data_IF_769719468210
#
_entry.id   IF_769719468210
#
_cell.length_a   1.000
_cell.length_b   1.000
_cell.length_c   1.000
_cell.angle_alpha   90.00
_cell.angle_beta   90.00
_cell.angle_gamma   90.00
#
_symmetry.space_group_name_H-M   'P 1'
#
loop_
_entity.id
_entity.type
_entity.pdbx_description
1 polymer ?
#
# COMPACT_ATOMS: atom_id res chain seq x y z
N UNK A 1 3.89 -12.06 -13.14
CA UNK A 1 4.12 -12.82 -14.47
C UNK A 1 3.93 -11.84 -16.20
N UNK A 2 4.92 -10.93 -15.67
CA UNK A 2 5.06 -10.15 -17.19
C UNK A 2 6.75 -10.84 -17.20
N UNK A 3 7.18 -11.83 -16.62
CA UNK A 3 8.79 -11.92 -16.98
C UNK A 3 8.88 -13.02 -18.34
N UNK A 4 7.68 -13.90 -18.84
CA UNK A 4 8.11 -14.39 -20.04
C UNK A 4 7.83 -14.02 -21.56
N UNK A 5 7.75 -13.00 -21.90
CA UNK A 5 7.50 -12.01 -23.04
C UNK A 5 8.83 -11.55 -23.42
N UNK A 6 9.40 -10.90 -21.88
CA UNK A 6 10.96 -10.00 -21.74
C UNK A 6 12.18 -10.46 -21.39
N UNK A 7 12.21 -12.29 -21.55
CA UNK A 7 12.99 -12.85 -21.49
C UNK A 7 14.23 -12.62 -22.49
N UNK A 8 13.74 -12.50 -23.74
CA UNK A 8 14.91 -12.81 -24.85
C UNK A 8 15.46 -11.25 -24.77
N UNK A 9 15.17 -9.76 -24.41
CA UNK A 9 15.96 -8.49 -24.26
C UNK A 9 16.25 -9.03 -22.65
N UNK A 10 16.39 -9.66 -21.61
CA UNK A 10 17.24 -9.23 -20.72
C UNK A 10 18.75 -9.19 -20.66
N UNK A 11 19.29 -9.58 -21.95
CA UNK A 11 20.93 -9.56 -21.68
C UNK A 11 21.50 -8.38 -22.43
N UNK A 12 20.80 -7.40 -23.10
CA UNK A 12 20.84 -6.32 -23.89
C UNK A 12 21.09 -5.12 -22.95
N UNK A 13 22.44 -4.84 -23.03
CA UNK A 13 22.72 -3.77 -21.61
C UNK A 13 23.06 -4.11 -20.61
N UNK A 14 23.11 -5.30 -20.17
CA UNK A 14 23.26 -6.45 -18.83
C UNK A 14 24.64 -4.96 -18.29
N UNK A 15 24.57 -4.94 -16.98
CA UNK A 15 25.48 -4.26 -15.96
C UNK A 15 25.56 -5.56 -14.76
N UNK A 16 26.38 -5.86 -14.24
CA UNK A 16 27.03 -6.17 -12.95
C UNK A 16 26.65 -5.27 -11.93
N UNK A 17 25.45 -5.85 -10.90
CA UNK A 17 24.71 -5.35 -9.99
C UNK A 17 23.79 -4.02 -9.96
N UNK A 18 22.80 -4.50 -11.00
CA UNK A 18 21.32 -3.52 -11.47
C UNK A 18 20.43 -4.07 -10.39
N UNK A 19 19.38 -3.11 -10.34
CA UNK A 19 18.71 -3.34 -9.35
C UNK A 19 17.64 -3.83 -10.51
N UNK A 20 16.32 -5.05 -9.72
CA UNK A 20 15.34 -4.93 -10.70
C UNK A 20 14.60 -3.78 -11.36
N UNK A 21 14.38 -2.95 -10.83
CA UNK A 21 13.48 -1.89 -11.35
C UNK A 21 14.53 -1.02 -12.35
N UNK A 22 15.94 -1.30 -12.58
CA UNK A 22 16.59 -0.70 -13.43
C UNK A 22 16.75 -1.68 -14.46
N UNK A 23 16.97 -2.99 -14.13
CA UNK A 23 16.47 -4.54 -15.20
C UNK A 23 15.11 -4.08 -15.84
N UNK A 24 14.40 -3.84 -15.15
CA UNK A 24 12.62 -3.79 -15.91
C UNK A 24 12.29 -2.93 -16.74
N UNK A 25 13.13 -1.42 -16.36
CA UNK A 25 12.89 0.13 -17.05
C UNK A 25 13.57 -0.37 -18.15
N UNK A 26 15.03 -0.91 -18.25
CA UNK A 26 15.90 -1.44 -19.48
C UNK A 26 15.14 -1.84 -20.79
N UNK A 27 14.64 -3.53 -19.82
CA UNK A 27 14.55 -4.33 -20.87
C UNK A 27 12.83 -3.92 -21.29
N UNK A 28 11.93 -3.34 -20.73
CA UNK A 28 10.71 -2.58 -21.02
C UNK A 28 11.02 -1.61 -22.35
N UNK A 29 12.25 -0.46 -22.12
CA UNK A 29 12.62 0.40 -23.32
C UNK A 29 12.95 -0.42 -24.68
N UNK A 30 14.23 -1.58 -24.49
CA UNK A 30 14.70 -2.48 -25.66
C UNK A 30 13.30 -3.12 -25.99
N UNK A 31 12.38 -3.62 -25.40
CA UNK A 31 11.60 -4.00 -26.10
C UNK A 31 10.53 -3.41 -26.58
N UNK A 32 9.38 -2.40 -26.31
CA UNK A 32 9.27 -0.81 -27.09
C UNK A 32 10.07 -0.54 -28.28
N UNK A 33 11.34 0.10 -28.40
CA UNK A 33 12.18 0.44 -29.60
C UNK A 33 11.98 -0.97 -30.44
N UNK A 34 12.32 -2.10 -30.28
CA UNK A 34 12.34 -3.38 -31.09
C UNK A 34 11.06 -3.07 -32.08
N UNK A 35 9.57 -2.95 -31.02
CA UNK A 35 8.45 -2.95 -31.52
C UNK A 35 7.60 -1.55 -32.53
N UNK A 36 8.76 -0.76 -31.85
CA UNK A 36 8.06 0.43 -32.95
C UNK A 36 8.91 0.88 -34.07
N UNK A 37 10.33 -0.10 -33.95
CA UNK A 37 10.77 -0.49 -35.33
C UNK A 37 10.01 -1.17 -36.30
N UNK A 38 9.30 -2.18 -35.78
CA UNK A 38 8.70 -2.99 -36.89
C UNK A 38 7.21 -2.34 -37.36
N UNK A 39 6.84 -1.68 -36.56
CA UNK A 39 5.50 -0.66 -37.14
C UNK A 39 6.11 0.11 -38.17
N UNK A 40 7.63 1.37 -37.89
CA UNK A 40 8.44 1.92 -38.40
C UNK A 40 8.36 1.37 -39.86
N UNK A 41 8.88 0.24 -39.81
CA UNK A 41 9.05 -0.43 -41.05
C UNK A 41 7.36 -0.29 -41.97
N UNK A 42 7.08 -1.10 -41.52
CA UNK A 42 5.16 -1.15 -42.27
C UNK A 42 5.17 0.49 -42.61
N UNK A 43 5.05 1.08 -42.04
CA UNK A 43 4.94 2.63 -42.51
C UNK A 43 5.51 3.46 -43.49
N UNK A 44 6.99 3.37 -43.48
CA UNK A 44 7.77 3.09 -44.21
C UNK A 44 7.84 3.52 -45.69
N UNK A 45 7.67 1.82 -45.53
CA UNK A 45 7.51 0.72 -46.51
C UNK A 45 5.96 2.01 -47.49
N UNK A 46 4.86 1.67 -46.54
CA UNK A 46 3.41 2.25 -47.23
C UNK A 46 3.71 3.36 -47.79
N UNK A 47 4.39 4.57 -47.27
CA UNK A 47 4.44 6.11 -47.53
C UNK A 47 4.95 6.09 -48.80
N UNK A 48 6.34 5.23 -49.02
CA UNK A 48 6.55 5.15 -50.32
C UNK A 48 5.81 4.01 -51.62
N UNK A 49 5.07 3.60 -51.47
CA UNK A 49 4.21 2.89 -52.48
C UNK A 49 3.56 3.69 -52.51
N UNK A 50 2.70 5.10 -51.90
CA UNK A 50 1.88 5.93 -52.31
C UNK A 50 2.64 7.33 -52.87
N UNK A 51 3.69 7.18 -53.18
CA UNK A 51 4.20 7.86 -53.82
C UNK A 51 5.39 9.25 -53.08
N UNK A 52 4.80 8.81 -51.60
CA UNK A 52 5.86 9.61 -50.45
C UNK A 52 6.96 9.35 -49.81
N UNK A 53 8.59 9.06 -51.06
CA UNK A 53 9.33 8.55 -50.77
C UNK A 53 10.38 9.54 -49.63
N UNK A 54 9.86 10.50 -49.52
CA UNK A 54 10.66 11.41 -47.92
C UNK A 54 9.82 10.93 -47.23
N UNK A 55 8.42 10.71 -47.07
CA UNK A 55 7.75 10.25 -46.09
C UNK A 55 8.03 9.07 -45.52
N UNK A 56 8.22 8.49 -46.28
CA UNK A 56 8.66 6.90 -45.89
C UNK A 56 10.12 6.54 -45.37
N UNK A 57 10.89 7.85 -45.80
CA UNK A 57 12.67 7.15 -45.23
C UNK A 57 12.16 7.67 -43.66
N UNK A 58 11.10 8.49 -43.47
CA UNK A 58 11.62 8.73 -42.23
C UNK A 58 11.33 7.88 -41.03
N UNK A 59 10.70 7.26 -41.41
CA UNK A 59 10.13 5.99 -40.11
C UNK A 59 10.90 5.03 -40.62
N UNK A 60 11.76 4.79 -41.36
CA UNK A 60 12.91 3.67 -41.73
C UNK A 60 14.44 4.17 -41.27
N UNK A 61 14.54 5.68 -41.22
CA UNK A 61 15.48 6.07 -40.87
C UNK A 61 15.42 6.06 -39.14
N UNK A 62 14.39 5.92 -38.33
CA UNK A 62 14.05 5.91 -37.43
C UNK A 62 14.29 4.92 -36.89
N UNK A 63 13.93 3.08 -37.38
CA UNK A 63 13.79 1.98 -37.38
C UNK A 63 15.82 1.88 -37.08
N UNK A 64 16.38 2.31 -38.61
CA UNK A 64 18.00 2.41 -38.24
C UNK A 64 19.03 2.64 -36.87
N UNK A 65 18.33 4.14 -37.03
CA UNK A 65 18.47 4.87 -36.03
C UNK A 65 18.36 4.32 -34.52
N UNK A 66 17.14 3.64 -34.21
CA UNK A 66 16.86 2.94 -32.93
C UNK A 66 17.49 1.76 -32.89
N UNK A 67 17.80 0.85 -34.20
CA UNK A 67 18.76 -0.12 -33.83
C UNK A 67 20.01 0.27 -33.18
N UNK A 68 20.31 1.10 -34.17
CA UNK A 68 21.85 1.55 -33.88
C UNK A 68 21.96 1.81 -32.25
N UNK A 69 21.25 2.24 -31.59
CA UNK A 69 21.53 3.30 -30.51
C UNK A 69 21.12 1.90 -29.79
N UNK A 70 20.30 0.79 -30.00
CA UNK A 70 20.57 -0.62 -28.81
C UNK A 70 21.62 -1.18 -29.31
N UNK A 71 22.13 -1.63 -30.50
CA UNK A 71 23.74 -1.92 -30.77
C UNK A 71 24.89 -0.92 -29.54
N UNK A 72 24.70 0.22 -29.91
CA UNK A 72 25.80 1.27 -28.99
C UNK A 72 25.60 1.13 -27.37
N UNK A 73 23.77 1.01 -27.04
CA UNK A 73 23.74 0.71 -26.08
C UNK A 73 24.18 -0.74 -25.01
N UNK A 74 24.35 -1.69 -26.06
CA UNK A 74 25.02 -3.32 -25.85
C UNK A 74 26.35 -2.71 -25.20
N UNK A 75 27.22 -1.52 -26.35
CA UNK A 75 28.63 -1.83 -26.09
C UNK A 75 28.90 -0.42 -24.79
N UNK A 76 28.68 0.63 -25.04
CA UNK A 76 28.85 1.44 -24.09
C UNK A 76 28.21 1.23 -22.61
N UNK A 77 27.30 0.44 -22.29
CA UNK A 77 25.63 -0.05 -21.10
C UNK A 77 25.84 1.41 -20.41
N UNK A 78 25.34 2.51 -20.91
CA UNK A 78 24.82 3.71 -20.86
C UNK A 78 23.57 4.36 -20.56
N UNK A 79 22.83 3.59 -19.98
CA UNK A 79 21.08 3.59 -19.97
C UNK A 79 20.68 5.14 -20.25
N UNK A 80 21.29 5.95 -19.89
CA UNK A 80 20.85 7.74 -19.56
C UNK A 80 20.91 7.79 -21.11
N UNK A 81 22.09 7.50 -22.08
CA UNK A 81 22.55 7.76 -23.05
C UNK A 81 21.43 7.54 -24.29
N UNK A 82 21.53 6.01 -23.94
CA UNK A 82 20.27 4.91 -24.81
C UNK A 82 18.56 5.82 -24.70
N UNK A 83 18.41 6.24 -23.69
CA UNK A 83 16.74 6.44 -23.23
C UNK A 83 17.18 7.50 -23.49
N UNK A 84 18.14 8.98 -23.33
CA UNK A 84 17.84 10.23 -24.17
C UNK A 84 17.62 10.03 -25.59
N UNK A 85 18.40 9.50 -26.10
CA UNK A 85 18.52 9.01 -28.01
C UNK A 85 17.04 8.33 -28.11
N UNK A 86 16.72 7.51 -27.82
CA UNK A 86 15.06 6.60 -27.82
C UNK A 86 14.09 7.93 -27.79
N UNK A 87 13.84 8.65 -26.64
CA UNK A 87 12.81 9.80 -26.54
C UNK A 87 13.55 11.02 -27.17
N UNK A 88 14.60 11.08 -27.84
CA UNK A 88 14.81 12.10 -28.95
C UNK A 88 13.97 11.97 -30.16
N UNK A 89 14.26 10.46 -30.45
CA UNK A 89 13.91 9.83 -31.83
C UNK A 89 12.23 9.96 -31.80
N UNK A 90 11.66 9.48 -30.79
CA UNK A 90 10.24 9.10 -30.48
C UNK A 90 9.58 10.47 -30.75
N UNK A 91 10.39 11.73 -30.10
CA UNK A 91 9.76 13.24 -30.45
C UNK A 91 10.13 13.61 -31.82
N UNK A 92 11.21 13.72 -32.21
CA UNK A 92 11.53 14.64 -32.93
C UNK A 92 10.96 14.04 -34.34
N UNK A 93 11.23 12.72 -34.83
CA UNK A 93 10.55 12.10 -36.16
C UNK A 93 9.39 11.74 -37.09
N UNK A 94 8.25 12.17 -36.04
CA UNK A 94 6.47 12.31 -36.17
C UNK A 94 6.88 13.36 -36.35
N UNK A 95 7.27 14.88 -35.80
CA UNK A 95 7.48 16.40 -36.70
C UNK A 95 7.67 16.19 -38.02
N UNK A 96 8.81 15.48 -37.78
CA UNK A 96 9.89 15.71 -39.01
C UNK A 96 8.79 15.15 -40.25
N UNK A 97 8.48 13.86 -39.60
CA UNK A 97 7.31 13.43 -40.87
C UNK A 97 6.39 13.66 -40.98
N UNK A 98 5.50 14.67 -40.26
CA UNK A 98 4.78 15.73 -40.73
C UNK A 98 4.80 17.06 -41.31
N UNK A 99 5.35 17.47 -41.13
CA UNK A 99 6.38 18.36 -41.64
C UNK A 99 6.68 17.90 -43.60
N UNK A 100 7.42 16.51 -43.86
CA UNK A 100 7.30 16.07 -44.87
C UNK A 100 6.13 15.30 -45.85
N UNK A 101 5.35 15.42 -44.92
CA UNK A 101 3.60 14.68 -45.53
C UNK A 101 3.00 15.98 -45.71
N UNK A 102 3.60 17.17 -45.60
CA UNK A 102 2.74 18.66 -45.29
C UNK A 102 1.92 19.16 -44.52
N UNK A 103 2.39 19.57 -43.35
CA UNK A 103 1.44 19.41 -42.23
C UNK A 103 0.32 19.09 -41.36
N UNK A 104 -0.44 19.54 -40.57
CA UNK A 104 -1.30 18.48 -39.65
C UNK A 104 -2.34 17.75 -40.19
N UNK A 105 -2.75 18.02 -41.32
CA UNK A 105 -3.89 17.67 -42.02
C UNK A 105 -3.56 16.80 -42.65
N UNK A 106 -2.86 16.93 -44.00
CA UNK A 106 -1.96 15.74 -44.91
C UNK A 106 -1.34 14.85 -43.99
N UNK A 107 -0.68 15.19 -42.97
CA UNK A 107 0.23 14.00 -42.81
C UNK A 107 -0.91 13.25 -41.46
N UNK A 108 -2.28 13.32 -41.36
CA UNK A 108 -2.95 12.68 -40.15
C UNK A 108 -2.95 12.90 -39.12
N UNK A 109 -2.34 13.99 -38.30
CA UNK A 109 -1.67 14.12 -37.40
C UNK A 109 -0.27 13.49 -36.47
N UNK A 110 0.35 12.61 -37.22
CA UNK A 110 1.07 11.99 -37.30
C UNK A 110 1.75 12.55 -35.98
N UNK A 111 2.44 13.70 -36.10
CA UNK A 111 2.89 14.14 -34.77
C UNK A 111 2.29 13.75 -33.46
N UNK A 112 1.09 13.55 -33.20
CA UNK A 112 0.48 13.03 -32.00
C UNK A 112 1.27 11.72 -31.75
N UNK A 113 2.29 10.97 -31.87
CA UNK A 113 2.98 10.19 -31.91
C UNK A 113 3.89 10.48 -31.16
N UNK A 114 4.31 11.52 -31.32
CA UNK A 114 6.07 12.39 -30.73
C UNK A 114 5.20 12.47 -28.77
N UNK A 115 3.93 12.10 -28.49
CA UNK A 115 3.54 12.35 -27.33
C UNK A 115 4.00 11.38 -26.57
N UNK A 116 4.44 9.90 -27.20
CA UNK A 116 5.02 9.35 -26.54
C UNK A 116 6.64 9.30 -25.63
N UNK A 117 6.94 10.50 -26.35
CA UNK A 117 8.56 10.72 -25.69
C UNK A 117 8.14 11.42 -23.99
N UNK A 118 7.01 12.61 -24.06
CA UNK A 118 7.20 12.54 -22.59
C UNK A 118 6.63 11.60 -21.49
N UNK A 119 5.37 10.99 -22.37
CA UNK A 119 4.83 9.54 -21.15
C UNK A 119 6.12 8.53 -21.27
N UNK A 120 7.07 8.51 -22.45
CA UNK A 120 8.14 7.83 -22.18
C UNK A 120 9.37 8.22 -21.09
N UNK A 121 9.47 9.87 -20.91
CA UNK A 121 9.91 10.07 -19.57
C UNK A 121 9.42 9.58 -18.45
N UNK A 122 8.28 9.81 -18.37
CA UNK A 122 7.54 9.84 -17.26
C UNK A 122 7.99 8.31 -16.38
N UNK A 123 7.42 7.39 -17.61
CA UNK A 123 8.01 5.92 -16.90
C UNK A 123 9.39 5.27 -16.97
N UNK A 124 10.64 6.03 -17.45
CA UNK A 124 11.72 5.81 -17.98
C UNK A 124 12.85 6.82 -17.60
N UNK A 125 12.47 7.79 -16.82
CA UNK A 125 13.35 8.82 -16.16
C UNK A 125 12.90 9.24 -14.71
N UNK A 126 12.66 10.48 -14.64
CA UNK A 126 12.08 11.35 -13.54
C UNK A 126 10.83 12.22 -14.14
N UNK A 127 10.21 12.54 -13.01
CA UNK A 127 8.92 13.12 -13.24
C UNK A 127 9.39 14.74 -13.61
N UNK A 128 10.28 15.44 -13.10
CA UNK A 128 10.77 16.57 -13.62
C UNK A 128 11.20 16.39 -15.41
N UNK A 129 12.28 15.66 -15.01
CA UNK A 129 12.44 15.13 -16.87
C UNK A 129 11.64 15.39 -17.64
N UNK A 130 10.05 14.70 -17.64
CA UNK A 130 8.44 14.63 -17.97
C UNK A 130 8.66 15.50 -18.34
N UNK A 131 8.56 16.95 -17.22
CA UNK A 131 8.06 18.25 -17.33
C UNK A 131 8.64 19.03 -18.48
N UNK A 132 10.04 18.66 -18.51
CA UNK A 132 11.21 19.18 -19.84
C UNK A 132 10.80 18.62 -21.00
N UNK A 133 10.76 17.44 -21.67
CA UNK A 133 10.34 16.67 -22.16
C UNK A 133 8.39 17.05 -22.80
N UNK A 134 7.71 17.26 -21.95
CA UNK A 134 6.41 17.74 -22.27
C UNK A 134 6.52 19.42 -22.96
N UNK A 135 7.45 20.16 -22.20
CA UNK A 135 7.17 21.56 -22.62
C UNK A 135 8.15 21.68 -23.80
N UNK A 136 9.20 20.96 -24.24
CA UNK A 136 9.44 20.79 -25.94
C UNK A 136 8.32 20.21 -27.10
N UNK A 137 8.10 19.34 -26.20
CA UNK A 137 6.95 18.55 -27.36
C UNK A 137 6.17 19.39 -27.39
N UNK A 138 5.09 20.29 -26.60
CA UNK A 138 4.63 21.86 -26.75
C UNK A 138 4.91 22.65 -27.77
N UNK A 139 6.29 22.92 -27.75
CA UNK A 139 7.16 23.80 -28.56
C UNK A 139 7.17 23.39 -29.67
N UNK A 140 7.62 22.05 -30.18
CA UNK A 140 7.31 21.73 -31.74
C UNK A 140 6.03 21.58 -31.93
N UNK A 141 4.80 21.52 -31.19
CA UNK A 141 3.39 21.49 -31.44
C UNK A 141 2.97 22.84 -32.07
N UNK A 142 3.54 23.88 -31.38
CA UNK A 142 3.28 25.07 -31.76
C UNK A 142 4.67 25.51 -33.12
N UNK A 143 5.84 25.56 -32.89
CA UNK A 143 6.15 26.02 -34.00
C UNK A 143 5.80 25.22 -35.25
N UNK A 144 5.75 24.12 -35.32
CA UNK A 144 5.44 23.31 -36.98
C UNK A 144 3.73 23.62 -37.21
N UNK A 145 3.22 23.64 -36.28
CA UNK A 145 1.81 24.62 -36.75
C UNK A 145 2.01 25.60 -36.77
N UNK A 146 2.52 26.77 -36.44
CA UNK A 146 2.97 27.86 -36.98
C UNK A 146 3.26 28.01 -38.48
N UNK A 147 4.47 27.12 -38.73
CA UNK A 147 5.24 27.35 -39.84
C UNK A 147 5.73 26.01 -40.45
N UNK A 148 4.68 24.83 -40.47
CA UNK A 148 5.12 23.82 -41.02
C UNK A 148 4.55 23.25 -42.97
N UNK A 149 3.16 24.43 -42.88
CA UNK A 149 2.87 24.29 -43.67
C UNK A 149 3.35 24.94 -45.20
N UNK A 150 4.53 25.83 -44.85
CA UNK A 150 4.97 26.74 -45.64
C UNK A 150 6.07 26.41 -46.28
N UNK A 151 6.64 25.17 -45.65
CA UNK A 151 7.90 24.48 -46.51
C UNK A 151 6.68 23.17 -47.24
N UNK A 152 5.77 22.88 -47.14
CA UNK A 152 4.67 22.09 -48.07
C UNK A 152 3.19 22.03 -47.87
N UNK A 153 2.53 21.90 -48.18
CA UNK A 153 1.28 22.38 -48.42
C UNK A 153 0.45 21.13 -48.56
N UNK A 154 0.73 20.20 -49.23
CA UNK A 154 0.05 18.97 -50.15
C UNK A 154 0.96 17.55 -50.09
N UNK A 155 0.28 16.17 -50.07
CA UNK A 155 0.84 15.38 -50.61
C UNK A 155 0.07 14.14 -51.67
N UNK A 156 1.10 13.14 -52.18
CA UNK A 156 0.23 12.39 -53.07
C UNK A 156 -0.53 11.43 -52.14
N UNK A 157 -0.81 11.47 -51.18
CA UNK A 157 -1.80 10.49 -50.53
C UNK A 157 -3.35 10.36 -51.19
N UNK A 158 -4.28 9.38 -51.43
CA UNK A 158 -5.58 9.62 -51.53
C UNK A 158 -5.93 10.22 -50.09
N UNK A 159 -6.71 10.71 -50.13
CA UNK A 159 -7.94 11.78 -49.51
C UNK A 159 -7.99 10.79 -48.39
N UNK A 160 -8.98 9.63 -49.23
CA UNK A 160 -9.67 8.64 -47.98
C UNK A 160 -8.52 7.86 -47.27
N UNK A 161 -7.33 7.43 -48.12
CA UNK A 161 -5.85 7.41 -46.59
C UNK A 161 -5.67 8.09 -45.41
N UNK A 162 -5.65 9.42 -46.01
CA UNK A 162 -5.40 10.66 -44.94
C UNK A 162 -6.59 10.37 -43.78
N UNK A 163 -8.17 10.22 -44.43
CA UNK A 163 -9.19 10.17 -43.17
C UNK A 163 -8.65 8.68 -42.59
N UNK A 164 -8.95 8.35 -42.98
CA UNK A 164 -8.40 6.70 -42.14
C UNK A 164 -7.17 6.65 -41.18
N UNK A 165 -5.98 7.42 -41.74
CA UNK A 165 -4.81 7.34 -40.84
C UNK A 165 -5.02 8.37 -39.44
N UNK A 166 -6.23 9.16 -39.66
CA UNK A 166 -6.09 10.19 -39.15
C UNK A 166 -7.24 9.76 -38.15
N UNK A 167 -8.16 8.84 -38.52
CA UNK A 167 -8.79 7.96 -36.97
C UNK A 167 -8.19 7.44 -36.08
N UNK A 168 -7.37 6.54 -37.02
CA UNK A 168 -6.19 5.54 -36.60
C UNK A 168 -5.14 6.19 -35.90
N UNK A 169 -4.93 6.97 -35.94
CA UNK A 169 -3.36 7.64 -35.32
C UNK A 169 -4.45 8.34 -33.70
N UNK A 170 -5.53 8.85 -33.51
CA UNK A 170 -5.86 9.09 -32.91
C UNK A 170 -6.81 7.99 -31.78
N UNK A 171 -7.24 7.36 -32.55
CA UNK A 171 -7.64 5.87 -31.80
C UNK A 171 -6.65 5.30 -30.86
N UNK A 172 -5.31 5.20 -31.53
CA UNK A 172 -4.08 3.93 -31.35
C UNK A 172 -3.56 5.13 -29.99
N UNK A 173 -3.55 6.16 -30.13
CA UNK A 173 -2.58 6.89 -29.47
C UNK A 173 -3.15 6.72 -27.87
N UNK A 174 -4.90 7.41 -28.14
CA UNK A 174 -5.55 7.05 -26.92
C UNK A 174 -5.62 6.02 -26.25
N UNK A 175 -5.94 4.94 -27.01
CA UNK A 175 -5.81 3.69 -26.65
C UNK A 175 -4.72 3.19 -25.81
N UNK A 176 -3.28 3.35 -26.11
CA UNK A 176 -2.19 3.38 -25.71
C UNK A 176 -2.12 3.85 -24.14
N UNK A 177 -2.73 5.55 -23.94
CA UNK A 177 -2.44 6.25 -23.42
C UNK A 177 -3.49 6.07 -21.96
N UNK A 178 -4.81 5.47 -22.21
CA UNK A 178 -5.80 4.86 -21.55
C UNK A 178 -5.11 3.52 -20.64
N UNK A 179 -4.55 2.85 -21.85
CA UNK A 179 -3.84 1.55 -21.20
C UNK A 179 -2.95 1.54 -20.40
N UNK A 180 -2.17 2.84 -20.57
CA UNK A 180 -1.12 3.43 -19.70
C UNK A 180 -1.81 4.12 -17.80
N UNK A 181 -2.28 4.53 -18.52
CA UNK A 181 -3.28 5.06 -17.13
C UNK A 181 -3.88 4.32 -16.37
N UNK A 182 -4.70 3.03 -16.93
CA UNK A 182 -5.50 2.26 -16.47
C UNK A 182 -4.41 0.99 -15.51
N UNK A 183 -3.17 0.84 -16.20
CA UNK A 183 -2.19 0.15 -16.14
C UNK A 183 -1.36 0.28 -14.53
N UNK A 184 -1.68 2.05 -14.66
CA UNK A 184 -0.58 2.71 -13.51
C UNK A 184 -1.53 2.97 -12.48
N UNK A 185 -2.61 3.09 -12.44
CA UNK A 185 -3.68 3.24 -11.25
C UNK A 185 -4.13 1.57 -11.01
N UNK A 186 -4.06 1.16 -11.46
CA UNK A 186 -4.72 -0.10 -11.23
C UNK A 186 -3.31 -1.30 -10.08
N UNK A 187 -1.83 -0.56 -10.22
CA UNK A 187 -0.57 -1.26 -9.71
C UNK A 187 -0.73 -0.08 -8.64
N UNK A 188 -0.84 1.40 -8.97
CA UNK A 188 -0.70 1.84 -7.53
C UNK A 188 -1.81 1.31 -6.44
N UNK A 189 -3.53 1.13 -7.05
CA UNK A 189 -4.20 0.72 -5.75
C UNK A 189 -3.48 -0.54 -5.28
N UNK A 190 -3.17 -1.79 -5.94
CA UNK A 190 -2.68 -3.05 -5.37
C UNK A 190 -1.73 -2.70 -4.46
N UNK A 191 -0.44 -1.89 -4.87
CA UNK A 191 0.58 -1.18 -3.64
C UNK A 191 0.19 -0.68 -2.59
N UNK A 192 -0.93 0.00 -3.05
CA UNK A 192 -1.21 0.84 -1.55
C UNK A 192 -2.16 -0.09 -0.71
N UNK A 193 -3.34 -1.48 -1.54
CA UNK A 193 -3.68 -2.07 -0.78
C UNK A 193 -3.03 -3.64 -0.23
N UNK A 194 -1.64 -3.81 -0.92
CA UNK A 194 -0.89 -5.01 -0.41
C UNK A 194 -0.04 -4.19 0.84
N UNK A 195 0.26 -2.36 1.17
CA UNK A 195 0.89 -2.04 2.41
C UNK A 195 -0.50 -2.10 3.54
N UNK A 196 -1.62 -2.01 2.88
CA UNK A 196 -2.48 -1.73 3.97
C UNK A 196 -2.71 -2.93 4.69
N UNK A 197 -2.72 -4.19 4.00
CA UNK A 197 -3.11 -5.72 4.61
C UNK A 197 -2.06 -5.89 5.20
N UNK A 198 -0.34 -5.73 4.55
CA UNK A 198 0.54 -6.05 5.63
C UNK A 198 0.83 -5.23 6.85
N UNK A 199 0.52 -3.69 6.97
CA UNK A 199 0.56 -3.06 8.12
C UNK A 199 -0.44 -3.47 9.18
N UNK A 200 -2.15 -4.18 8.97
CA UNK A 200 -2.94 -4.25 9.34
C UNK A 200 -2.74 -5.75 10.26
N UNK A 201 -1.81 -6.30 9.76
CA UNK A 201 -1.63 -7.22 10.23
C UNK A 201 -0.26 -7.31 11.51
N UNK A 202 0.27 -6.08 11.65
CA UNK A 202 1.05 -6.20 12.51
C UNK A 202 0.33 -4.53 13.35
N UNK A 203 -0.56 -4.03 13.27
CA UNK A 203 -1.67 -2.47 13.92
C UNK A 203 -2.71 -3.38 13.89
N UNK A 204 -3.21 -2.96 14.70
CA UNK A 204 -4.98 -2.81 15.49
C UNK A 204 -5.64 -1.66 14.54
N UNK A 205 -6.67 -2.29 13.91
CA UNK A 205 -7.28 -2.15 12.93
C UNK A 205 -7.94 -0.35 13.28
N UNK A 206 -8.14 -0.18 14.47
CA UNK A 206 -8.29 1.41 14.85
C UNK A 206 -7.26 2.16 14.82
N UNK A 207 -5.60 1.91 14.91
CA UNK A 207 -4.55 2.47 14.58
C UNK A 207 -4.80 2.95 13.28
N UNK A 208 -4.87 1.75 11.84
CA UNK A 208 -4.49 1.75 11.11
C UNK A 208 -5.76 2.74 10.49
N UNK A 209 -7.29 2.55 10.79
CA UNK A 209 -8.03 3.67 10.66
C UNK A 209 -7.77 5.17 10.72
N UNK A 210 -6.89 5.78 11.96
CA UNK A 210 -6.83 6.90 12.55
C UNK A 210 -6.06 7.37 11.71
N UNK A 211 -4.70 6.74 11.71
CA UNK A 211 -3.58 7.45 10.57
C UNK A 211 -4.01 7.07 9.55
N UNK A 212 -5.17 6.52 8.52
CA UNK A 212 -5.65 7.11 7.35
C UNK A 212 -6.53 8.10 7.19
N UNK A 213 -7.13 8.41 8.03
CA UNK A 213 -7.83 9.52 8.70
C UNK A 213 -7.10 11.23 8.43
N UNK A 214 -6.20 10.80 9.56
CA UNK A 214 -5.54 11.98 9.72
C UNK A 214 -3.76 11.27 10.16
N UNK A 215 -3.01 11.17 9.10
CA UNK A 215 -1.39 11.29 9.04
C UNK A 215 -0.60 11.91 10.07
N UNK A 216 -1.25 13.27 10.91
CA UNK A 216 -0.14 14.02 11.59
C UNK A 216 -0.49 13.23 13.02
N UNK A 217 -1.35 12.16 13.25
CA UNK A 217 -1.62 11.21 14.16
C UNK A 217 -0.72 10.78 14.38
N UNK A 218 0.43 9.95 13.65
CA UNK A 218 1.92 9.38 13.75
C UNK A 218 2.67 10.04 14.16
N UNK A 219 2.44 11.42 14.87
CA UNK A 219 3.64 12.26 15.59
C UNK A 219 4.09 11.70 16.93
N UNK A 220 5.34 11.72 17.28
CA UNK A 220 5.85 11.17 18.65
C UNK A 220 4.67 12.40 20.05
N UNK A 221 4.53 11.82 20.81
CA UNK A 221 3.72 12.40 21.88
C UNK A 221 2.04 11.40 22.45
N UNK A 222 1.75 11.99 22.68
CA UNK A 222 0.01 11.40 23.02
C UNK A 222 -0.55 12.46 23.77
N UNK A 223 -1.95 12.13 24.17
CA UNK A 223 -3.13 12.98 24.83
C UNK A 223 -3.46 12.07 26.08
N UNK A 224 -3.99 12.91 27.27
CA UNK A 224 -4.40 12.45 28.36
C UNK A 224 -5.96 11.88 27.98
N UNK A 225 -6.40 10.44 28.15
CA UNK A 225 -7.89 10.35 27.80
C UNK A 225 -8.01 9.10 28.60
N UNK A 226 -9.44 9.41 28.83
CA UNK A 226 -10.19 8.39 29.51
C UNK A 226 -10.34 6.72 29.09
N UNK A 227 -9.85 5.97 29.43
CA UNK A 227 -9.79 4.80 28.59
C UNK A 227 -9.94 3.44 29.70
N UNK A 228 -10.84 2.56 28.89
CA UNK A 228 -10.61 1.11 29.58
C UNK A 228 -9.67 0.08 29.46
N UNK A 229 -8.96 0.14 30.13
CA UNK A 229 -7.72 -1.09 29.68
C UNK A 229 -8.51 -2.56 30.21
N UNK A 230 -7.55 -3.18 29.36
CA UNK A 230 -8.26 -4.90 29.87
C UNK A 230 -6.75 -5.41 29.50
N UNK A 231 -6.24 -6.14 30.89
CA UNK A 231 -5.14 -7.15 30.92
C UNK A 231 -5.59 -8.72 30.79
N UNK A 232 -5.34 -9.43 29.70
CA UNK A 232 -5.59 -10.98 29.87
C UNK A 232 -4.30 -11.65 29.92
N UNK A 233 -4.33 -12.85 30.13
CA UNK A 233 -3.19 -13.41 30.44
C UNK A 233 -3.22 -15.20 31.60
N UNK A 234 -2.61 -16.20 30.87
CA UNK A 234 -3.22 -17.32 30.83
C UNK A 234 -2.58 -17.84 31.90
N UNK A 235 -3.65 -18.61 32.85
CA UNK A 235 -3.29 -19.07 34.01
C UNK A 235 -2.38 -20.09 34.34
N UNK A 236 -0.84 -19.86 34.76
CA UNK A 236 -0.40 -21.61 34.82
C UNK A 236 0.42 -21.75 32.95
N UNK A 237 0.50 -20.72 32.20
CA UNK A 237 1.51 -21.01 30.79
C UNK A 237 2.85 -21.24 31.14
N UNK A 238 3.36 -20.13 32.39
CA UNK A 238 4.72 -20.98 32.44
C UNK A 238 5.26 -22.36 32.64
N UNK A 239 4.25 -23.07 33.66
CA UNK A 239 4.69 -24.64 33.78
C UNK A 239 3.93 -25.16 32.38
N UNK A 240 2.75 -24.65 31.81
CA UNK A 240 2.65 -25.37 30.64
C UNK A 240 3.26 -25.32 29.30
N UNK A 241 4.56 -24.43 29.22
CA UNK A 241 5.43 -24.13 28.53
C UNK A 241 6.54 -24.59 28.86
N UNK A 242 6.75 -25.47 30.05
CA UNK A 242 8.20 -25.60 30.48
C UNK A 242 8.38 -27.53 30.38
N UNK A 243 7.06 -27.82 30.16
CA UNK A 243 6.63 -29.23 30.03
C UNK A 243 6.08 -29.99 28.58
N UNK A 244 6.45 -28.89 27.57
CA UNK A 244 6.65 -28.93 26.24
C UNK A 244 7.28 -28.42 24.98
N UNK A 245 7.41 -28.78 24.02
CA UNK A 245 8.51 -28.35 22.81
C UNK A 245 7.95 -26.83 22.67
N UNK A 246 9.10 -25.76 22.37
CA UNK A 246 8.91 -24.54 21.89
C UNK A 246 8.08 -24.77 20.87
N UNK A 247 7.80 -25.43 20.21
CA UNK A 247 7.14 -25.36 18.65
C UNK A 247 5.77 -25.54 19.14
N UNK A 248 5.36 -26.27 19.73
CA UNK A 248 3.64 -26.85 20.44
C UNK A 248 3.19 -25.51 21.14
N UNK A 249 4.14 -24.51 22.11
CA UNK A 249 3.40 -23.71 22.41
C UNK A 249 3.48 -22.42 21.59
N UNK A 250 4.01 -22.38 20.84
CA UNK A 250 3.67 -21.04 19.44
C UNK A 250 2.71 -21.37 18.58
N UNK A 251 2.11 -22.87 18.59
CA UNK A 251 0.98 -23.08 18.22
C UNK A 251 -0.29 -23.17 19.11
N UNK A 252 0.16 -23.24 20.29
CA UNK A 252 -1.37 -22.99 21.20
C UNK A 252 -1.46 -21.55 21.26
N UNK A 253 -0.07 -20.41 21.37
CA UNK A 253 -0.85 -19.29 21.86
C UNK A 253 -1.41 -18.76 20.28
N UNK A 254 -1.32 -19.47 19.26
CA UNK A 254 -1.67 -18.89 17.98
C UNK A 254 -3.18 -19.15 17.91
N UNK A 255 -3.54 -20.47 18.77
CA UNK A 255 -4.91 -20.58 18.49
C UNK A 255 -5.33 -20.05 19.64
N UNK A 256 -4.66 -19.75 20.80
CA UNK A 256 -5.71 -18.71 21.79
C UNK A 256 -5.91 -17.42 20.99
N UNK A 257 -4.66 -16.32 20.40
CA UNK A 257 -4.86 -15.43 19.47
C UNK A 257 -5.44 -15.46 18.67
N UNK A 258 -5.99 -16.61 18.16
CA UNK A 258 -7.04 -16.68 16.76
C UNK A 258 -8.00 -16.73 16.93
N UNK A 259 -8.74 -17.01 18.26
CA UNK A 259 -9.91 -17.34 19.33
C UNK A 259 -10.76 -15.48 19.83
N UNK A 260 -9.77 -15.01 20.58
CA UNK A 260 -9.37 -14.16 20.95
C UNK A 260 -9.50 -12.76 20.52
N UNK A 261 -8.79 -12.46 19.28
CA UNK A 261 -8.50 -11.07 18.89
C UNK A 261 -9.56 -10.84 17.81
N UNK A 262 -10.44 -11.83 17.26
CA UNK A 262 -11.38 -11.31 16.56
C UNK A 262 -12.62 -10.66 17.30
N UNK A 263 -12.49 -11.27 18.91
CA UNK A 263 -13.77 -10.82 19.63
C UNK A 263 -13.02 -9.46 20.13
N UNK A 264 -11.50 -9.01 20.32
CA UNK A 264 -11.57 -7.83 21.01
C UNK A 264 -11.70 -7.17 19.84
N UNK A 265 -11.64 -6.95 18.37
CA UNK A 265 -11.64 -5.82 17.81
C UNK A 265 -13.21 -5.89 17.66
N UNK A 266 -14.32 -7.01 17.46
CA UNK A 266 -15.92 -7.09 17.16
C UNK A 266 -16.28 -5.77 18.04
N UNK A 267 -16.04 -5.59 19.35
CA UNK A 267 -16.00 -4.84 20.53
C UNK A 267 -15.12 -3.34 20.43
N UNK A 268 -14.17 -3.34 19.13
CA UNK A 268 -14.09 -1.49 18.86
C UNK A 268 -12.59 -1.77 19.69
N UNK A 269 -11.85 -2.74 20.58
CA UNK A 269 -10.85 -2.70 21.41
C UNK A 269 -9.52 -2.75 20.24
N UNK A 270 -8.84 -1.65 20.70
CA UNK A 270 -7.06 -1.63 20.34
C UNK A 270 -6.26 -2.28 21.18
N UNK A 271 -5.92 -3.62 20.66
CA UNK A 271 -4.52 -4.23 20.84
C UNK A 271 -3.43 -3.38 20.75
N UNK A 272 -2.78 -2.88 22.03
CA UNK A 272 -1.73 -2.23 22.24
C UNK A 272 -0.27 -3.41 22.12
N UNK A 273 -0.30 -4.15 22.89
CA UNK A 273 0.68 -5.39 22.94
C UNK A 273 0.39 -6.83 23.12
N UNK A 274 1.13 -7.80 22.33
CA UNK A 274 1.19 -9.20 22.93
C UNK A 274 2.86 -9.11 24.00
N UNK A 275 2.28 -9.83 25.01
CA UNK A 275 3.59 -9.94 26.11
C UNK A 275 3.55 -11.13 26.26
N UNK A 276 4.63 -12.00 25.53
CA UNK A 276 4.50 -13.79 26.20
C UNK A 276 2.98 -14.12 26.14
N UNK A 277 1.80 -14.63 26.76
CA UNK A 277 0.61 -14.95 26.73
C UNK A 277 -0.61 -13.87 26.81
N UNK A 278 0.26 -12.72 27.46
CA UNK A 278 -0.71 -11.88 27.93
C UNK A 278 -1.08 -10.99 26.52
N UNK A 279 -2.17 -10.54 26.38
CA UNK A 279 -2.89 -9.06 25.71
C UNK A 279 -3.12 -7.87 26.39
N UNK A 280 -2.44 -7.05 25.89
CA UNK A 280 -3.13 -5.43 26.05
C UNK A 280 -3.77 -4.77 25.37
N UNK A 281 -5.06 -4.90 25.71
CA UNK A 281 -6.14 -3.96 24.87
C UNK A 281 -6.46 -2.67 25.87
N UNK A 282 -6.75 -1.56 24.87
CA UNK A 282 -7.32 -0.42 25.44
C UNK A 282 -9.05 -0.24 24.49
N UNK A 283 -9.80 0.46 25.24
CA UNK A 283 -10.74 1.14 24.75
C UNK A 283 -10.99 2.28 24.89
N UNK A 284 -11.79 3.80 23.98
CA UNK A 284 -11.59 4.33 23.98
C UNK A 284 -10.56 5.18 23.38
N UNK A 285 -9.89 4.61 22.70
CA UNK A 285 -8.45 5.22 21.98
C UNK A 285 -7.96 4.36 20.97
N UNK A 286 -7.55 4.97 19.74
CA UNK A 286 -7.36 5.94 19.14
C UNK A 286 -8.72 6.53 19.14
N UNK A 287 -9.88 6.06 18.78
CA UNK A 287 -11.21 6.17 18.24
C UNK A 287 -11.98 6.23 19.42
N UNK A 288 -12.77 7.79 19.46
CA UNK A 288 -13.81 8.08 20.86
C UNK A 288 -15.24 6.70 20.75
N UNK A 289 -15.11 6.29 22.02
CA UNK A 289 -16.05 5.09 22.15
C UNK A 289 -17.00 5.59 23.11
N UNK A 290 -18.14 6.21 23.34
CA UNK A 290 -18.77 6.47 24.77
C UNK A 290 -19.40 5.26 25.73
N UNK A 291 -19.47 4.42 25.14
CA UNK A 291 -19.20 2.84 25.94
C UNK A 291 -18.11 2.09 26.10
N UNK A 292 -17.14 2.53 26.12
CA UNK A 292 -15.60 1.95 26.08
C UNK A 292 -15.66 0.66 27.24
N UNK A 293 -15.94 1.20 28.63
CA UNK A 293 -16.48 0.23 29.55
C UNK A 293 -17.58 -1.13 29.22
N UNK A 294 -18.06 -0.74 28.86
CA UNK A 294 -19.30 -1.84 28.56
C UNK A 294 -18.79 -2.86 27.24
N UNK A 295 -17.93 -2.32 26.79
CA UNK A 295 -17.63 -2.86 25.23
C UNK A 295 -16.63 -4.02 25.99
N UNK A 296 -15.32 -3.14 27.11
CA UNK A 296 -14.35 -4.08 27.26
C UNK A 296 -15.29 -5.45 28.81
N UNK A 297 -16.01 -5.51 29.08
CA UNK A 297 -17.22 -6.26 29.77
C UNK A 297 -16.99 -7.27 28.77
N UNK A 298 -17.78 -7.12 28.02
CA UNK A 298 -18.47 -7.65 27.18
C UNK A 298 -17.48 -8.35 26.59
N UNK A 299 -16.48 -8.30 25.80
CA UNK A 299 -15.41 -8.69 25.47
C UNK A 299 -14.71 -9.52 26.22
N UNK A 300 -14.15 -9.13 27.63
CA UNK A 300 -13.87 -10.08 28.40
C UNK A 300 -14.61 -11.38 28.95
N UNK A 301 -15.90 -11.00 28.66
CA UNK A 301 -16.81 -12.45 29.23
C UNK A 301 -17.33 -13.46 27.25
N UNK A 302 -17.08 -12.59 26.67
CA UNK A 302 -16.83 -13.40 25.05
C UNK A 302 -15.53 -13.89 25.05
N UNK A 303 -14.03 -13.58 25.46
CA UNK A 303 -13.13 -14.33 25.92
C UNK A 303 -12.97 -15.21 26.48
N UNK A 304 -13.94 -15.31 27.27
CA UNK A 304 -13.82 -16.47 28.35
C UNK A 304 -14.76 -17.55 27.68
N UNK A 305 -15.76 -17.30 27.08
CA UNK A 305 -16.78 -18.25 26.14
C UNK A 305 -15.56 -18.61 24.74
N UNK A 306 -14.87 -18.09 23.96
CA UNK A 306 -14.20 -18.40 23.04
C UNK A 306 -13.24 -19.35 23.70
N UNK A 307 -12.44 -19.12 24.81
CA UNK A 307 -11.21 -20.35 25.35
C UNK A 307 -12.24 -21.58 26.28
N UNK A 308 -13.09 -21.14 26.69
CA UNK A 308 -14.32 -22.65 27.21
C UNK A 308 -14.48 -23.60 25.99
N UNK A 309 -14.40 -22.88 24.80
CA UNK A 309 -14.84 -23.90 23.59
C UNK A 309 -13.36 -24.59 23.51
N UNK A 310 -12.09 -24.00 23.26
CA UNK A 310 -11.05 -24.35 23.29
C UNK A 310 -10.33 -25.69 24.42
N UNK A 311 -11.17 -25.20 25.86
CA UNK A 311 -10.49 -26.14 26.76
C UNK A 311 -11.61 -27.24 26.86
N UNK A 312 -12.57 -27.39 26.39
CA UNK A 312 -13.80 -28.61 26.35
C UNK A 312 -13.04 -29.47 24.99
N UNK A 313 -12.40 -29.09 24.00
CA UNK A 313 -11.39 -30.09 23.69
C UNK A 313 -10.43 -30.60 24.21
N UNK A 314 -9.68 -30.01 25.21
CA UNK A 314 -8.39 -30.04 25.90
C UNK A 314 -8.07 -29.46 27.26
N UNK A 315 -8.74 -30.65 28.39
CA UNK A 315 -8.96 -29.96 29.18
C UNK A 315 -7.51 -29.50 30.00
N UNK A 316 -6.03 -29.62 29.75
CA UNK A 316 -4.86 -29.82 29.72
C UNK A 316 -4.63 -27.78 29.60
N UNK A 317 -5.41 -27.16 28.18
CA UNK A 317 -5.13 -26.12 28.48
C UNK A 317 -5.47 -24.96 29.28
N UNK A 318 -4.65 -24.25 29.61
CA UNK A 318 -4.81 -22.63 30.64
C UNK A 318 -6.07 -22.00 30.25
N UNK A 319 -6.91 -21.12 30.83
CA UNK A 319 -7.87 -20.16 30.89
C UNK A 319 -7.48 -19.31 31.19
N UNK A 320 -7.55 -18.24 30.66
CA UNK A 320 -7.41 -16.39 30.58
C UNK A 320 -8.00 -16.10 32.67
N UNK A 321 -6.57 -15.46 32.78
CA UNK A 321 -7.57 -14.29 33.94
C UNK A 321 -7.99 -12.94 33.62
N UNK A 322 -8.64 -12.17 33.80
CA UNK A 322 -9.01 -10.73 32.54
C UNK A 322 -8.65 -9.66 34.14
N UNK A 323 -8.10 -8.63 33.92
CA UNK A 323 -8.65 -7.30 34.84
C UNK A 323 -8.70 -6.23 33.82
N UNK A 324 -10.01 -5.26 34.25
CA UNK A 324 -10.43 -4.55 33.41
C UNK A 324 -10.50 -3.30 34.56
N UNK A 325 -9.76 -2.21 33.95
CA UNK A 325 -9.65 -1.01 34.49
C UNK A 325 -10.07 0.24 34.21
N UNK A 326 -11.00 1.36 34.36
CA UNK A 326 -11.26 2.02 33.64
C UNK A 326 -10.93 3.79 34.32
N UNK A 327 -10.05 4.77 33.53
CA UNK A 327 -9.78 5.72 33.64
C UNK A 327 -8.51 6.38 33.31
N UNK A 328 -7.89 7.40 33.99
CA UNK A 328 -6.95 8.54 32.48
C UNK A 328 -6.03 7.73 32.60
N UNK A 329 -5.39 7.67 31.00
CA UNK A 329 -4.14 7.21 30.60
C UNK A 329 -3.73 8.09 29.33
N UNK A 330 -2.08 8.60 29.30
CA UNK A 330 -1.68 8.50 28.18
C UNK A 330 -1.76 7.85 27.06
N UNK A 331 -2.42 8.32 26.24
CA UNK A 331 -2.02 7.43 24.73
C UNK A 331 -1.90 7.95 23.64
N UNK A 332 -0.57 7.35 23.05
CA UNK A 332 -0.11 7.91 21.95
C UNK A 332 1.15 6.99 21.07
N UNK A 333 1.80 7.33 20.48
CA UNK A 333 3.36 7.15 19.92
C UNK A 333 4.30 7.39 20.69
N UNK A 334 4.91 6.30 21.05
CA UNK A 334 6.48 6.44 21.65
C UNK A 334 7.26 5.83 21.22
N UNK A 335 8.68 6.32 20.89
CA UNK A 335 9.83 6.08 20.11
C UNK A 335 10.61 6.80 19.70
N UNK A 336 10.93 6.78 18.13
CA UNK A 336 11.90 7.38 17.50
C UNK A 336 11.52 8.00 15.90
N UNK A 337 12.05 8.59 15.22
CA UNK A 337 11.79 8.72 13.99
C UNK A 337 11.47 7.43 13.11
N UNK A 338 12.53 6.43 13.35
CA UNK A 338 13.08 4.71 12.48
C UNK A 338 11.41 3.94 13.14
N UNK A 339 11.32 3.90 14.38
CA UNK A 339 10.44 3.12 15.05
C UNK A 339 9.52 3.85 16.40
N UNK A 340 7.98 3.59 15.94
CA UNK A 340 7.06 4.11 16.78
C UNK A 340 5.91 3.04 17.29
N UNK A 341 6.63 2.99 18.84
CA UNK A 341 4.76 2.26 18.87
C UNK A 341 3.90 2.73 19.83
N UNK A 342 2.69 2.34 19.53
CA UNK A 342 1.29 3.25 19.99
C UNK A 342 1.26 2.52 21.09
N UNK A 343 1.45 3.33 22.10
CA UNK A 343 1.24 3.01 23.75
C UNK A 343 0.36 3.62 24.53
N UNK A 344 -0.15 2.28 25.65
CA UNK A 344 -1.15 3.20 26.27
C UNK A 344 -0.50 3.42 27.90
N UNK A 345 -0.30 4.48 28.54
CA UNK A 345 0.17 4.29 30.46
C UNK A 345 -0.27 4.89 31.22
N UNK A 346 -0.62 4.60 32.22
CA UNK A 346 -1.47 5.56 33.66
C UNK A 346 -2.12 4.56 34.17
N UNK A 347 -2.71 5.15 35.58
CA UNK A 347 -3.18 4.12 36.15
C UNK A 347 -4.39 3.19 35.79
N UNK A 348 -4.70 3.69 34.99
CA UNK A 348 -5.91 2.30 34.36
C UNK A 348 -5.32 1.43 34.02
N UNK A 349 -4.02 1.23 32.89
CA UNK A 349 -3.91 0.29 32.87
C UNK A 349 -2.80 -0.46 33.98
N UNK A 350 -1.70 0.13 34.73
CA UNK A 350 -1.55 -0.49 35.45
C UNK A 350 -2.27 -1.35 36.59
N UNK A 351 -3.74 -0.48 37.12
CA UNK A 351 -4.41 -1.59 37.91
C UNK A 351 -5.25 -2.70 37.14
N UNK A 352 -5.51 -2.42 35.59
CA UNK A 352 -6.22 -3.53 34.81
C UNK A 352 -5.07 -4.80 35.40
N UNK A 353 -4.03 -4.24 35.07
CA UNK A 353 -2.65 -5.74 35.10
C UNK A 353 -2.63 -6.28 36.60
N UNK A 354 -3.05 -5.87 37.65
CA UNK A 354 -2.91 -6.55 39.25
C UNK A 354 -4.24 -6.65 39.47
N UNK A 355 -5.29 -6.37 38.59
CA UNK A 355 -6.43 -6.91 38.62
C UNK A 355 -6.10 -8.40 38.15
N UNK A 356 -6.25 -8.09 36.89
CA UNK A 356 -5.72 -9.93 36.62
C UNK A 356 -4.79 -10.80 36.77
N UNK A 357 -3.71 -10.02 37.84
CA UNK A 357 -2.96 -11.24 38.63
C UNK A 357 -4.03 -11.57 39.72
N UNK A 358 -4.99 -10.53 40.11
CA UNK A 358 -5.38 -11.05 41.27
C UNK A 358 -6.80 -11.96 40.79
N UNK A 359 -7.33 -12.40 39.42
CA UNK A 359 -7.83 -13.17 39.55
C UNK A 359 -7.59 -14.39 39.11
N UNK A 360 -8.73 -15.40 39.70
CA UNK A 360 -8.74 -16.56 39.12
C UNK A 360 -8.72 -16.93 37.98
N UNK A 361 -8.45 -18.63 37.61
CA UNK A 361 -8.34 -18.91 35.84
C UNK A 361 -9.91 -18.53 35.30
N UNK A 362 -10.38 -18.56 34.63
CA UNK A 362 -12.09 -18.62 34.07
C UNK A 362 -12.11 -17.28 34.42
N UNK A 363 -11.78 -16.26 35.57
CA UNK A 363 -12.85 -15.13 35.80
C UNK A 363 -12.03 -13.35 35.05
N UNK A 364 -13.25 -12.70 35.28
CA UNK A 364 -12.92 -11.39 34.54
C UNK A 364 -12.98 -10.76 36.07
N UNK A 365 -12.46 -9.86 36.23
CA UNK A 365 -12.22 -8.83 37.74
C UNK A 365 -12.07 -7.73 37.01
N UNK A 366 -13.41 -6.46 37.54
CA UNK A 366 -13.34 -5.14 36.97
C UNK A 366 -13.33 -4.18 38.14
N UNK A 367 -12.28 -3.20 37.80
CA UNK A 367 -12.26 -1.73 38.99
C UNK A 367 -13.75 -1.16 39.15
N UNK A 368 -13.67 -0.32 40.35
CA UNK A 368 -15.04 0.39 40.98
C UNK A 368 -15.52 1.19 39.91
N UNK A 369 -14.63 2.16 39.43
CA UNK A 369 -14.56 2.87 38.06
C UNK A 369 -15.38 2.18 36.80
N UNK A 370 -14.52 1.40 36.26
CA UNK A 370 -15.78 0.10 35.90
C UNK A 370 -16.88 -0.20 35.88
N UNK A 371 -17.13 -0.55 37.27
CA UNK A 371 -18.43 -1.45 37.73
C UNK A 371 -19.43 -0.01 37.41
N UNK A 372 -18.88 1.24 37.92
CA UNK A 372 -19.99 2.22 38.20
C UNK A 372 -20.72 3.07 36.58
N UNK A 373 -19.76 2.41 35.79
CA UNK A 373 -20.07 2.14 34.41
C UNK A 373 -21.14 1.76 33.04
N UNK A 374 -20.87 0.47 34.04
CA UNK A 374 -21.67 -0.72 33.50
C UNK A 374 -23.10 -1.24 34.53
N UNK A 375 -23.08 -0.54 36.01
CA UNK A 375 -24.24 -1.08 37.30
C UNK A 375 -25.31 -1.04 36.58
N UNK A 376 -25.77 -0.73 35.74
CA UNK A 376 -27.21 -1.08 34.82
C UNK A 376 -27.46 -1.97 34.52
N UNK A 377 -26.53 -2.61 33.49
CA UNK A 377 -26.25 -4.04 32.78
C UNK A 377 -25.37 -5.04 32.88
N UNK A 378 -24.35 -4.58 34.45
CA UNK A 378 -23.70 -5.90 34.67
C UNK A 378 -24.14 -6.28 36.25
N UNK A 379 -23.93 -7.37 36.07
CA UNK A 379 -24.01 -8.93 37.59
C UNK A 379 -22.71 -8.58 37.96
N UNK A 380 -22.04 -8.28 39.00
CA UNK A 380 -21.02 -8.71 39.78
C UNK A 380 -21.02 -8.99 40.98
N UNK A 381 -20.14 -9.77 41.58
CA UNK A 381 -19.51 -9.77 43.15
C UNK A 381 -19.02 -9.46 43.45
N UNK A 382 -18.84 -8.72 44.79
CA UNK A 382 -17.91 -8.18 45.50
C UNK A 382 -16.22 -8.97 45.64
N UNK A 383 -15.56 -8.84 45.39
CA UNK A 383 -14.01 -9.60 45.75
C UNK A 383 -13.51 -8.91 47.19
N UNK A 384 -13.45 -7.58 47.40
CA UNK A 384 -13.36 -6.80 48.35
C UNK A 384 -12.76 -6.07 47.98
N UNK A 385 -11.66 -5.37 49.15
CA UNK A 385 -10.26 -4.22 48.91
C UNK A 385 -9.43 -5.06 48.85
N UNK A 386 -7.89 -4.00 48.07
CA UNK A 386 -7.18 -4.80 48.33
C UNK A 386 -5.94 -3.78 48.23
N UNK A 387 -5.03 -3.92 48.87
CA UNK A 387 -3.98 -3.28 49.21
C UNK A 387 -3.11 -3.47 47.55
N UNK A 388 -2.99 -2.56 46.62
CA UNK A 388 -2.34 -2.32 45.38
C UNK A 388 -1.09 -1.60 45.50
N UNK A 389 -0.03 -2.81 45.35
CA UNK A 389 1.55 -2.10 45.29
C UNK A 389 1.95 -0.74 44.34
N UNK A 390 1.75 0.49 45.29
CA UNK A 390 2.03 1.56 44.73
C UNK A 390 1.25 3.13 44.76
N UNK A 391 -0.18 2.48 45.05
CA UNK A 391 -1.50 3.00 45.58
C UNK A 391 -1.19 3.12 47.04
N UNK A 392 -1.46 4.31 47.67
CA UNK A 392 -1.93 4.46 48.99
C UNK A 392 -3.08 3.99 49.83
N UNK A 393 -4.26 4.09 48.76
CA UNK A 393 -5.77 3.49 49.12
C UNK A 393 -5.56 2.06 48.01
N UNK A 394 -6.24 1.37 49.32
CA UNK A 394 -6.91 -0.18 48.50
C UNK A 394 -7.80 0.31 47.87
N UNK A 395 -7.87 -0.78 46.40
CA UNK A 395 -8.91 -0.45 45.40
C UNK A 395 -10.17 -1.67 46.01
N UNK A 396 -11.16 -1.15 45.56
CA UNK A 396 -12.34 -2.19 45.31
C UNK A 396 -12.81 -2.42 43.83
N UNK A 397 -12.82 -3.98 43.82
CA UNK A 397 -12.87 -4.92 42.72
C UNK A 397 -13.78 -5.31 42.51
N UNK A 398 -14.91 -6.36 41.44
CA UNK A 398 -15.82 -6.90 41.74
C UNK A 398 -15.58 -7.88 40.73
N UNK A 399 -15.82 -9.58 40.99
CA UNK A 399 -16.10 -10.33 39.82
C UNK A 399 -17.50 -10.03 39.05
N UNK A 400 -16.74 -9.66 37.38
CA UNK A 400 -17.93 -9.59 36.67
C UNK A 400 -18.57 -10.80 36.58
N UNK A 401 -19.63 -11.07 35.90
CA UNK A 401 -20.56 -11.99 36.23
C UNK A 401 -21.81 -12.65 34.39
N UNK A 402 -22.05 -11.36 34.45
CA UNK A 402 -22.92 -11.23 33.27
C UNK A 402 -22.80 -9.37 33.02
N UNK A 403 -23.05 -9.63 31.53
CA UNK A 403 -23.72 -8.23 30.88
C UNK A 403 -24.82 -8.46 30.33
N UNK A 404 -25.78 -7.27 30.40
CA UNK A 404 -26.67 -7.59 29.36
C UNK A 404 -26.51 -7.01 27.91
N UNK A 405 -27.39 -8.13 26.92
CA UNK A 405 -27.38 -7.18 25.66
C UNK A 405 -28.44 -6.15 25.56
N UNK A 406 -28.12 -4.86 25.31
CA UNK A 406 -28.50 -3.73 25.39
C UNK A 406 -28.01 -3.24 24.11
#
# INVERSE_FOLDING_TARGET
MMARPLAPFATIGATSGETEDERLRRVLLVGMALAISVLAIFWGLMYIVFGEPLGGAIPLAYTVLSLLSIVMFTVIRRYDIFRFTQLSLMLVLPFALMVALGGFVPSSVVAIWAFFAPLGALAFASPREAVRWFAVYWVLVVAVGVFGGALRSANNLPAGLVRGMFVANIAAVSLVVFAALYAFVRERDRAFGAVHRLFGQYLSPEIVRSLLADPERAALGGENREVTALFADLAGFTPFTESRPPHETVLALNRYFSAVVPVIFANGGTIIQFAGDAIVAVWNAPVEQPRHALAAARTALEMQRAIEAIVAEDASLPRFRVGIATGAALVGNVGSEQLRNYVAHGDAVNLAARLQTGAIAGQVVVSAPTYALIRDVATVRPLGRFAVKGKTEEVEAFVLERVADR
#
